data_IF_982584386670
#
_entry.id   IF_982584386670
#
_cell.length_a   1.000
_cell.length_b   1.000
_cell.length_c   1.000
_cell.angle_alpha   90.00
_cell.angle_beta   90.00
_cell.angle_gamma   90.00
#
_symmetry.space_group_name_H-M   'P 1'
#
loop_
_entity.id
_entity.type
_entity.pdbx_description
1 polymer ?
#
# COMPACT_ATOMS: atom_id res chain seq x y z
N UNK A 1 30.13 12.66 -22.93
CA UNK A 1 28.93 13.57 -22.44
C UNK A 1 27.83 13.10 -23.30
N UNK A 2 27.57 13.08 -24.70
CA UNK A 2 26.35 12.73 -25.56
C UNK A 2 25.62 10.98 -24.98
N UNK A 3 26.39 10.00 -24.98
CA UNK A 3 25.76 8.66 -24.47
C UNK A 3 24.99 8.87 -22.97
N UNK A 4 25.66 9.64 -22.11
CA UNK A 4 24.86 9.96 -20.49
C UNK A 4 23.60 10.47 -20.79
N UNK A 5 23.18 11.38 -21.86
CA UNK A 5 22.16 12.38 -22.03
C UNK A 5 21.35 11.29 -22.77
N UNK A 6 21.36 10.47 -23.60
CA UNK A 6 20.42 9.52 -24.42
C UNK A 6 19.28 8.29 -22.91
N UNK A 7 20.73 8.00 -22.02
CA UNK A 7 20.23 6.81 -20.66
C UNK A 7 19.34 7.91 -19.84
N UNK A 8 20.15 9.03 -19.75
CA UNK A 8 19.13 10.06 -18.96
C UNK A 8 17.31 10.31 -19.37
N UNK A 9 17.54 10.13 -20.70
CA UNK A 9 16.36 10.41 -21.56
C UNK A 9 15.64 9.25 -21.79
N UNK A 10 16.29 8.27 -21.51
CA UNK A 10 15.56 6.68 -21.74
C UNK A 10 14.56 6.33 -20.26
N UNK A 11 15.66 6.84 -19.34
CA UNK A 11 14.91 6.33 -17.74
C UNK A 11 14.06 7.78 -17.48
N UNK A 12 14.11 8.98 -17.85
CA UNK A 12 12.71 9.89 -17.93
C UNK A 12 11.94 9.23 -18.83
N UNK A 13 11.41 9.16 -19.74
CA UNK A 13 10.56 8.22 -20.72
C UNK A 13 9.97 7.06 -19.92
N UNK A 14 11.00 5.93 -19.71
CA UNK A 14 10.48 5.08 -18.59
C UNK A 14 9.84 5.79 -17.71
N UNK A 15 10.10 6.34 -16.67
CA UNK A 15 9.07 7.33 -15.77
C UNK A 15 8.11 7.80 -15.91
N UNK A 16 8.26 8.65 -16.81
CA UNK A 16 6.82 9.00 -17.33
C UNK A 16 5.56 7.95 -17.83
N UNK A 17 5.69 7.23 -18.69
CA UNK A 17 5.24 5.72 -19.03
C UNK A 17 5.12 5.39 -17.48
N UNK A 18 6.02 5.06 -16.57
CA UNK A 18 5.06 4.28 -15.33
C UNK A 18 4.16 5.12 -14.60
N UNK A 19 4.51 6.62 -14.98
CA UNK A 19 3.60 7.73 -14.07
C UNK A 19 2.35 7.69 -14.68
N UNK A 20 2.11 7.65 -16.18
CA UNK A 20 1.00 7.63 -16.59
C UNK A 20 0.29 6.83 -16.49
N UNK A 21 0.54 5.38 -16.03
CA UNK A 21 -0.12 4.21 -16.46
C UNK A 21 -1.21 4.03 -14.90
N UNK A 22 0.18 4.19 -13.90
CA UNK A 22 -0.59 4.51 -12.80
C UNK A 22 -1.53 5.41 -12.38
N UNK A 23 -1.50 6.96 -13.21
CA UNK A 23 -2.63 7.86 -12.92
C UNK A 23 -3.50 7.29 -13.67
N UNK A 24 -3.33 6.91 -15.13
CA UNK A 24 -5.03 6.98 -15.78
C UNK A 24 -5.12 5.92 -16.00
N UNK A 25 -4.22 4.50 -16.14
CA UNK A 25 -5.11 2.93 -15.57
C UNK A 25 -5.26 2.46 -15.18
N UNK A 26 -4.96 2.78 -13.60
CA UNK A 26 -4.30 1.86 -12.38
C UNK A 26 -4.64 2.85 -11.05
N UNK A 27 -5.55 4.06 -11.24
CA UNK A 27 -5.33 5.12 -9.82
C UNK A 27 -6.45 4.59 -8.82
N UNK A 28 -7.73 3.83 -8.97
CA UNK A 28 -8.09 2.58 -8.23
C UNK A 28 -7.41 2.28 -7.06
N UNK A 29 -6.17 1.41 -7.73
CA UNK A 29 -5.20 0.71 -7.11
C UNK A 29 -4.39 1.45 -6.28
N UNK A 30 -3.47 2.73 -6.30
CA UNK A 30 -2.91 3.53 -5.88
C UNK A 30 -3.99 3.71 -4.56
N UNK A 31 -4.75 4.26 -4.59
CA UNK A 31 -6.15 4.59 -3.44
C UNK A 31 -6.24 3.54 -2.62
N UNK A 32 -6.50 2.56 -3.10
CA UNK A 32 -6.65 1.00 -2.11
C UNK A 32 -5.61 1.10 -1.38
N UNK A 33 -4.45 0.84 -2.12
CA UNK A 33 -3.67 0.94 -1.13
C UNK A 33 -3.45 1.62 0.23
N UNK A 34 -3.72 2.78 -0.20
CA UNK A 34 -3.69 4.30 0.98
C UNK A 34 -4.56 3.72 2.03
N UNK A 35 -5.79 3.43 1.25
CA UNK A 35 -7.25 2.67 2.33
C UNK A 35 -6.86 1.76 3.05
N UNK A 36 -5.85 1.06 3.00
CA UNK A 36 -6.07 -0.23 3.25
C UNK A 36 -4.28 -0.64 4.18
N UNK A 37 -4.38 0.92 4.91
CA UNK A 37 -3.12 0.92 5.72
C UNK A 37 -2.76 2.14 6.17
N UNK A 38 -2.59 2.01 7.61
CA UNK A 38 -2.45 3.15 8.60
C UNK A 38 -0.80 3.60 8.97
N UNK A 39 -0.09 4.70 8.35
CA UNK A 39 1.31 5.12 9.27
C UNK A 39 1.08 6.33 10.46
N UNK A 40 1.95 6.00 11.68
CA UNK A 40 1.59 6.98 12.11
C UNK A 40 3.23 7.46 12.44
N UNK A 41 3.14 8.93 12.36
CA UNK A 41 4.03 9.77 12.72
C UNK A 41 4.48 9.56 14.38
N UNK A 42 4.97 8.58 15.35
CA UNK A 42 5.67 8.43 16.43
C UNK A 42 6.58 7.91 16.25
N UNK A 43 7.18 7.73 17.63
CA UNK A 43 8.60 7.04 17.47
C UNK A 43 8.64 5.42 18.14
N UNK A 44 7.76 5.20 18.41
CA UNK A 44 6.59 4.36 19.01
C UNK A 44 6.45 3.27 17.69
N UNK A 45 6.25 3.44 16.98
CA UNK A 45 5.89 3.19 15.11
C UNK A 45 6.87 2.90 14.75
N UNK A 46 7.69 3.46 14.83
CA UNK A 46 9.09 3.57 14.49
C UNK A 46 9.96 1.91 15.18
N UNK A 47 9.69 1.95 16.42
CA UNK A 47 10.45 1.17 17.10
C UNK A 47 9.77 -0.25 16.66
N UNK A 48 8.59 -0.13 16.35
CA UNK A 48 7.78 -1.53 16.40
C UNK A 48 8.02 -1.82 14.50
N UNK A 49 8.47 -0.92 14.34
CA UNK A 49 9.17 -1.67 12.46
C UNK A 49 10.23 -2.13 12.71
N UNK A 50 11.22 -0.70 13.15
CA UNK A 50 12.21 -1.77 13.42
C UNK A 50 12.64 -2.86 14.27
N UNK A 51 11.77 -3.14 15.04
CA UNK A 51 12.41 -5.03 15.80
C UNK A 51 12.56 -6.09 14.90
N UNK A 52 11.69 -5.77 13.56
CA UNK A 52 12.20 -6.94 12.63
C UNK A 52 12.67 -6.62 11.54
N UNK A 53 13.30 -7.84 11.04
CA UNK A 53 13.93 -8.24 9.70
C UNK A 53 13.04 -7.28 8.78
N UNK A 54 14.03 -6.51 7.84
CA UNK A 54 13.23 -5.98 6.93
C UNK A 54 12.46 -4.51 7.00
N UNK A 55 12.32 -4.40 8.60
CA UNK A 55 11.61 -3.59 9.39
C UNK A 55 11.74 -2.09 8.52
N UNK A 56 13.39 -1.10 7.89
CA UNK A 56 13.15 -0.09 7.45
C UNK A 56 13.02 0.33 6.35
N UNK A 57 13.00 -1.24 5.62
CA UNK A 57 11.63 -0.64 4.15
C UNK A 57 10.46 -0.70 4.23
N UNK A 58 10.27 -1.57 5.31
CA UNK A 58 8.89 -1.61 5.90
C UNK A 58 8.21 -0.17 5.99
N UNK A 59 9.15 0.64 6.80
CA UNK A 59 8.60 2.16 7.18
C UNK A 59 9.13 2.82 6.41
N UNK A 60 9.37 2.94 4.95
CA UNK A 60 10.25 3.67 4.31
C UNK A 60 8.71 3.89 3.36
N UNK A 61 8.35 1.93 3.26
CA UNK A 61 7.07 1.73 2.28
C UNK A 61 6.13 2.29 2.76
N UNK A 62 5.49 2.01 3.93
CA UNK A 62 4.38 2.45 4.68
C UNK A 62 4.53 4.14 4.49
N UNK A 63 5.57 4.72 4.72
CA UNK A 63 5.37 6.15 4.99
C UNK A 63 4.79 6.72 3.70
N UNK A 64 5.52 6.22 2.09
CA UNK A 64 5.38 6.67 1.13
C UNK A 64 3.97 6.05 0.69
N UNK A 65 3.33 5.27 0.97
CA UNK A 65 2.09 4.67 0.54
C UNK A 65 1.02 6.15 1.28
N UNK A 66 1.19 6.57 2.53
CA UNK A 66 0.30 8.06 2.54
C UNK A 66 -0.03 8.63 1.77
N UNK A 67 1.48 9.19 0.73
CA UNK A 67 0.98 10.29 -0.18
C UNK A 67 -0.09 9.57 -1.42
N UNK A 68 -0.60 8.23 -1.77
CA UNK A 68 -1.02 7.62 -2.59
C UNK A 68 -2.77 8.27 -1.96
N UNK A 69 -2.68 8.64 -1.24
CA UNK A 69 -4.14 9.56 -0.55
C UNK A 69 -4.31 10.51 -1.93
N UNK A 70 -3.05 11.00 -2.33
CA UNK A 70 -3.90 11.64 -3.95
C UNK A 70 -3.16 11.20 -4.98
N UNK A 71 -3.67 11.01 -6.17
CA UNK A 71 -3.26 9.90 -7.22
C UNK A 71 -1.90 10.32 -7.84
N UNK A 72 -1.98 11.97 -7.88
CA UNK A 72 -1.01 11.94 -8.66
C UNK A 72 0.52 11.92 -7.88
N UNK A 73 0.65 12.22 -6.57
CA UNK A 73 1.83 11.88 -5.70
C UNK A 73 1.89 10.39 -5.62
N UNK A 74 0.97 9.42 -5.66
CA UNK A 74 1.42 8.32 -5.43
C UNK A 74 1.87 7.98 -6.74
N UNK A 75 1.24 7.77 -7.85
CA UNK A 75 1.98 7.75 -9.31
C UNK A 75 3.49 8.27 -9.55
N UNK A 76 3.60 9.44 -8.87
CA UNK A 76 5.08 9.89 -9.03
C UNK A 76 5.90 9.34 -7.86
N UNK A 77 5.62 8.44 -7.03
CA UNK A 77 6.60 8.22 -6.09
C UNK A 77 6.50 6.88 -6.86
N UNK A 78 5.78 6.31 -7.21
CA UNK A 78 6.05 4.58 -8.13
C UNK A 78 6.59 4.61 -8.97
N UNK A 79 6.43 6.13 -10.32
CA UNK A 79 7.45 6.49 -10.84
C UNK A 79 9.26 6.98 -10.80
N UNK A 80 9.53 7.57 -9.66
CA UNK A 80 10.37 7.85 -9.21
C UNK A 80 11.52 6.59 -8.63
N UNK A 81 10.51 5.54 -7.90
CA UNK A 81 11.03 4.55 -7.00
C UNK A 81 11.42 3.31 -8.55
N UNK A 82 10.65 3.38 -9.04
CA UNK A 82 11.17 1.99 -9.88
C UNK A 82 11.82 2.63 -11.09
N UNK A 83 11.82 4.20 -11.43
CA UNK A 83 13.41 4.82 -12.43
C UNK A 83 14.96 4.73 -11.51
N UNK A 84 14.45 4.55 -10.79
CA UNK A 84 16.06 4.56 -9.19
C UNK A 84 16.52 3.66 -9.00
N UNK A 85 15.51 2.28 -9.15
CA UNK A 85 15.72 0.81 -9.09
C UNK A 85 16.39 0.36 -10.63
N UNK A 86 16.06 1.13 -11.53
CA UNK A 86 16.56 1.17 -13.03
C UNK A 86 17.76 1.47 -13.08
N UNK A 87 17.86 2.45 -12.92
CA UNK A 87 19.38 3.37 -12.46
C UNK A 87 20.41 2.67 -11.81
N UNK A 88 20.06 2.84 -10.56
CA UNK A 88 21.19 1.79 -9.44
C UNK A 88 21.43 0.56 -9.85
N UNK A 89 20.43 -0.36 -10.68
CA UNK A 89 20.69 -1.17 -11.42
C UNK A 89 21.33 -1.36 -12.82
N UNK A 90 21.69 -0.09 -13.47
CA UNK A 90 22.33 0.04 -14.66
C UNK A 90 23.39 0.52 -13.55
N UNK A 91 24.04 1.42 -13.02
CA UNK A 91 25.30 1.24 -12.42
C UNK A 91 25.62 0.59 -12.11
N UNK A 92 25.26 -0.54 -11.24
CA UNK A 92 25.62 -2.01 -10.98
C UNK A 92 26.21 -2.65 -11.80
N UNK A 93 25.78 -3.26 -12.85
CA UNK A 93 25.90 -3.78 -14.41
C UNK A 93 27.49 -3.85 -14.95
N UNK A 94 26.56 -2.04 -15.13
CA UNK A 94 27.76 -1.46 -16.14
C UNK A 94 29.56 -1.43 -15.50
N UNK A 95 29.33 -1.25 -14.21
CA UNK A 95 30.48 -1.49 -13.36
C UNK A 95 30.46 -3.07 -13.19
N UNK A 96 30.50 -3.65 -13.53
CA UNK A 96 30.56 -5.57 -13.17
C UNK A 96 31.12 -5.76 -14.31
N UNK A 97 30.10 -5.49 -15.49
CA UNK A 97 30.72 -6.04 -17.10
C UNK A 97 30.93 -5.09 -18.12
N UNK A 98 32.49 -4.76 -17.23
CA UNK A 98 32.70 -2.92 -18.61
C UNK A 98 33.25 -3.58 -19.84
N UNK A 99 33.58 -4.95 -20.33
CA UNK A 99 33.42 -5.32 -21.26
C UNK A 99 32.31 -5.29 -22.51
N UNK A 100 31.28 -5.49 -21.77
CA UNK A 100 29.67 -5.70 -22.86
C UNK A 100 29.18 -4.31 -22.86
N UNK A 101 28.91 -3.95 -24.33
CA UNK A 101 28.21 -2.61 -24.97
C UNK A 101 27.22 -1.91 -23.69
N UNK A 102 27.15 -0.61 -23.58
CA UNK A 102 25.83 -0.30 -23.21
C UNK A 102 24.63 -0.04 -23.89
N UNK A 103 24.80 -0.51 -24.90
CA UNK A 103 23.42 -0.23 -25.75
C UNK A 103 23.09 -2.02 -25.56
N UNK A 104 23.89 -2.93 -25.15
CA UNK A 104 23.13 -4.14 -24.72
C UNK A 104 22.81 -3.89 -23.15
N UNK A 105 23.59 -3.46 -22.26
CA UNK A 105 23.13 -3.72 -20.72
C UNK A 105 22.15 -2.77 -20.06
N UNK A 106 22.29 -1.38 -20.99
CA UNK A 106 21.39 -0.24 -20.52
C UNK A 106 19.64 -0.86 -20.62
N UNK A 107 19.27 -1.32 -21.45
CA UNK A 107 18.14 -2.12 -21.90
C UNK A 107 17.61 -3.06 -20.72
N UNK A 108 18.65 -3.90 -20.53
CA UNK A 108 18.58 -4.92 -19.51
C UNK A 108 18.53 -4.25 -18.28
N UNK A 109 18.87 -2.95 -17.55
CA UNK A 109 18.43 -2.42 -16.18
C UNK A 109 17.43 -2.01 -16.04
N UNK A 110 16.27 -2.09 -17.06
CA UNK A 110 14.88 -1.82 -16.62
C UNK A 110 14.09 -3.26 -16.17
N UNK A 111 14.93 -4.55 -16.78
CA UNK A 111 14.44 -5.59 -16.15
C UNK A 111 13.86 -5.76 -14.54
N UNK A 112 14.48 -6.00 -13.77
CA UNK A 112 14.52 -5.66 -11.82
C UNK A 112 12.86 -4.30 -12.08
N UNK A 113 12.94 -3.66 -12.52
CA UNK A 113 11.43 -2.30 -12.61
C UNK A 113 10.91 -2.90 -12.89
N UNK A 114 10.58 -3.14 -14.37
CA UNK A 114 9.04 -3.87 -14.72
C UNK A 114 8.69 -5.39 -14.16
N UNK A 115 10.05 -5.77 -13.79
CA UNK A 115 9.15 -6.86 -12.55
C UNK A 115 8.81 -6.26 -11.42
N UNK A 116 8.87 -5.43 -11.16
CA UNK A 116 8.56 -4.81 -9.74
C UNK A 116 7.15 -4.12 -10.21
N UNK A 117 7.56 -3.39 -11.25
CA UNK A 117 5.82 -2.94 -11.81
C UNK A 117 4.73 -3.45 -12.36
N UNK A 118 5.40 -5.25 -12.77
CA UNK A 118 3.84 -5.93 -13.10
C UNK A 118 3.45 -6.71 -11.30
N UNK A 119 4.28 -6.97 -10.55
CA UNK A 119 4.05 -7.15 -9.25
C UNK A 119 3.59 -6.18 -8.51
N UNK A 120 3.60 -5.09 -8.82
CA UNK A 120 3.16 -3.67 -8.11
C UNK A 120 1.58 -3.60 -9.00
N UNK A 121 1.21 -4.42 -9.62
CA UNK A 121 0.02 -4.37 -10.40
C UNK A 121 -1.42 -4.99 -9.57
N UNK A 122 -0.48 -5.75 -8.80
CA UNK A 122 -1.13 -6.70 -7.79
C UNK A 122 -1.35 -6.29 -6.24
N UNK A 123 -2.36 -6.17 -5.95
CA UNK A 123 -2.48 -5.91 -4.45
C UNK A 123 -1.65 -6.83 -3.09
N UNK A 124 -1.26 -8.00 -3.82
CA UNK A 124 -0.34 -8.93 -2.85
C UNK A 124 0.84 -8.43 -2.24
N UNK A 125 1.20 -7.39 -3.30
CA UNK A 125 2.70 -6.97 -3.17
C UNK A 125 2.72 -5.28 -2.54
N UNK A 126 3.65 -5.03 -1.62
CA UNK A 126 3.36 -4.09 -0.78
C UNK A 126 4.39 -3.45 -1.11
N UNK A 127 4.81 -1.68 -0.53
CA UNK A 127 5.45 -1.02 -1.07
C UNK A 127 6.50 -1.15 -0.82
N UNK A 128 6.96 -2.02 0.43
CA UNK A 128 8.23 -2.66 1.55
C UNK A 128 8.90 -3.46 -0.02
N UNK A 129 8.62 -4.02 -0.97
CA UNK A 129 9.47 -4.79 -1.83
C UNK A 129 10.07 -3.92 -2.83
N UNK A 130 9.61 -2.64 -3.34
CA UNK A 130 10.32 -2.17 -4.26
C UNK A 130 11.69 -1.02 -3.28
N UNK A 131 10.76 -0.75 -1.65
CA UNK A 131 12.07 -0.13 -1.67
C UNK A 131 13.03 -0.90 -1.08
N UNK A 132 12.87 -2.33 -0.86
CA UNK A 132 13.64 -3.05 0.16
C UNK A 132 14.84 -3.36 -1.35
N UNK A 133 14.26 -3.74 -2.32
CA UNK A 133 15.54 -3.57 -3.47
C UNK A 133 15.89 -2.39 -3.66
N UNK A 134 15.45 -1.12 -3.65
CA UNK A 134 16.02 -0.26 -3.27
C UNK A 134 17.15 0.10 -2.73
N UNK A 135 17.00 -0.44 -1.51
CA UNK A 135 18.05 -0.55 -0.56
C UNK A 135 18.94 -1.20 -0.57
N UNK A 136 18.57 -2.11 -0.97
CA UNK A 136 19.60 -3.54 -1.21
C UNK A 136 20.72 -3.14 -2.49
N UNK A 137 20.00 -2.57 -3.71
CA UNK A 137 20.81 -1.89 -4.77
C UNK A 137 22.23 -0.52 -4.64
N UNK A 138 21.61 0.11 -3.29
CA UNK A 138 22.00 1.35 -2.81
C UNK A 138 23.19 0.80 -1.65
N UNK A 139 23.10 -0.37 -1.01
CA UNK A 139 23.93 -1.06 -0.31
C UNK A 139 25.21 -1.75 -0.95
N UNK A 140 24.73 -2.43 -2.01
CA UNK A 140 25.54 -2.92 -3.41
C UNK A 140 26.32 -1.77 -3.99
N UNK A 141 25.89 -0.87 -4.29
CA UNK A 141 26.77 0.75 -4.39
C UNK A 141 27.92 1.15 -3.89
N UNK A 142 27.62 1.03 -2.27
CA UNK A 142 28.41 1.23 -1.16
C UNK A 142 29.69 0.30 -1.34
N UNK A 143 29.63 -0.82 -1.88
CA UNK A 143 31.00 -1.68 -1.72
C UNK A 143 31.98 -1.41 -2.35
N UNK A 144 33.02 -1.42 -2.45
CA UNK A 144 34.30 -0.52 -2.97
C UNK A 144 34.74 -1.87 -4.28
N UNK A 145 34.74 -1.00 -5.32
CA UNK A 145 35.02 -2.20 -6.52
C UNK A 145 36.71 -2.51 -6.46
N UNK A 146 37.91 -2.46 -5.62
CA UNK A 146 38.98 -2.67 -5.21
C UNK A 146 39.41 -4.18 -6.13
N UNK A 147 40.71 -3.68 -6.30
CA UNK A 147 41.18 -5.15 -6.57
C UNK A 147 41.48 -6.96 -5.70
N UNK A 148 40.72 -6.83 -4.54
CA UNK A 148 40.42 -7.40 -3.95
C UNK A 148 39.10 -7.58 -3.08
N UNK A 149 37.97 -8.62 -3.25
CA UNK A 149 37.29 -8.37 -2.89
C UNK A 149 36.70 -8.05 -1.03
N UNK A 150 36.12 -7.01 -0.66
CA UNK A 150 36.72 -6.61 0.60
C UNK A 150 35.52 -7.93 1.67
N UNK A 151 36.12 -9.28 1.46
CA UNK A 151 35.40 -10.11 2.56
C UNK A 151 34.43 -9.72 3.55
N UNK A 152 35.48 -8.92 4.34
CA UNK A 152 34.50 -8.52 5.82
C UNK A 152 33.74 -7.19 5.47
N UNK A 153 33.74 -6.23 4.79
CA UNK A 153 32.54 -5.46 4.50
C UNK A 153 31.40 -6.40 3.93
N UNK A 154 31.52 -6.98 2.96
CA UNK A 154 30.75 -7.63 2.37
C UNK A 154 29.72 -8.80 3.31
N UNK A 155 30.55 -9.58 3.94
CA UNK A 155 29.75 -10.08 5.39
C UNK A 155 29.42 -9.31 6.34
N UNK A 156 30.01 -8.24 6.36
CA UNK A 156 29.03 -7.22 7.96
C UNK A 156 28.06 -7.12 7.27
N UNK A 157 28.33 -6.54 5.95
CA UNK A 157 26.94 -5.76 5.70
C UNK A 157 25.54 -6.78 5.44
N UNK A 158 25.48 -8.45 5.33
CA UNK A 158 24.35 -9.25 5.16
C UNK A 158 23.51 -8.96 6.71
N UNK A 159 23.82 -8.86 7.99
CA UNK A 159 23.31 -8.76 8.55
C UNK A 159 22.51 -7.57 8.80
N UNK A 160 22.96 -6.36 8.64
CA UNK A 160 22.54 -5.37 8.46
C UNK A 160 21.84 -5.19 7.64
N UNK A 161 21.90 -5.81 6.02
CA UNK A 161 21.29 -5.06 4.97
C UNK A 161 20.01 -6.51 5.46
N UNK A 162 19.88 -7.17 6.04
CA UNK A 162 18.92 -8.53 6.10
C UNK A 162 17.88 -7.64 7.22
N UNK A 163 18.30 -6.55 8.18
CA UNK A 163 17.24 -6.04 9.14
C UNK A 163 16.75 -4.65 8.60
N UNK A 164 17.76 -4.01 7.93
CA UNK A 164 17.16 -3.21 6.48
C UNK A 164 15.99 -3.22 5.62
N UNK A 165 16.65 -4.22 4.83
CA UNK A 165 16.06 -4.73 3.54
C UNK A 165 14.90 -6.09 3.77
N UNK A 166 15.38 -7.04 4.85
CA UNK A 166 14.93 -8.15 4.47
C UNK A 166 15.80 -9.49 3.72
N UNK A 167 14.85 -10.67 3.51
CA UNK A 167 15.64 -11.20 3.04
C UNK A 167 16.25 -11.19 1.25
N UNK A 168 15.77 -9.90 0.82
CA UNK A 168 16.08 -9.73 -0.66
C UNK A 168 17.58 -9.41 -0.73
N UNK A 169 17.95 -9.27 0.61
CA UNK A 169 19.62 -9.04 0.78
C UNK A 169 20.23 -10.23 -0.07
N UNK A 170 19.91 -11.29 0.00
CA UNK A 170 20.55 -12.39 -1.07
C UNK A 170 20.74 -12.09 -2.38
N UNK A 171 20.25 -11.24 -2.87
CA UNK A 171 20.67 -10.17 -4.06
C UNK A 171 22.36 -9.94 -4.72
N UNK A 172 22.99 -9.86 -2.89
CA UNK A 172 24.59 -9.41 -2.36
C UNK A 172 25.40 -10.57 -2.46
N UNK A 173 25.11 -11.79 -2.08
CA UNK A 173 25.76 -13.03 -2.35
C UNK A 173 25.52 -13.59 -4.07
N UNK A 174 24.41 -13.26 -4.51
CA UNK A 174 24.01 -13.56 -6.06
C UNK A 174 25.22 -12.59 -7.03
N UNK A 175 25.25 -11.71 -6.31
CA UNK A 175 26.03 -10.17 -7.02
C UNK A 175 27.62 -10.45 -6.94
N UNK A 176 27.68 -11.31 -5.75
CA UNK A 176 29.13 -11.35 -5.54
C UNK A 176 29.62 -12.28 -6.30
N UNK A 177 29.09 -13.61 -7.06
CA UNK A 177 29.82 -14.49 -8.11
C UNK A 177 30.67 -13.47 -9.22
N UNK A 178 29.76 -12.67 -9.49
CA UNK A 178 30.32 -11.81 -10.52
C UNK A 178 32.36 -11.80 -10.91
N UNK A 179 32.42 -11.91 -9.44
CA UNK A 179 34.08 -11.93 -9.57
C UNK A 179 34.64 -13.50 -10.05
N UNK A 180 33.84 -14.03 -10.84
CA UNK A 180 33.97 -15.79 -10.95
C UNK A 180 34.66 -15.05 -12.26
N UNK A 181 33.84 -14.08 -12.97
CA UNK A 181 34.53 -14.11 -14.25
C UNK A 181 36.53 -13.37 -14.47
N UNK A 182 36.49 -12.69 -13.37
CA UNK A 182 37.69 -12.10 -12.83
C UNK A 182 39.14 -13.56 -12.79
N UNK A 183 39.83 -12.37 -13.25
CA UNK A 183 40.98 -13.40 -12.81
C UNK A 183 41.61 -13.84 -11.22
N UNK A 184 40.81 -13.96 -10.23
CA UNK A 184 40.87 -14.57 -8.87
C UNK A 184 40.59 -15.88 -8.65
N UNK A 185 40.86 -16.28 -7.68
CA UNK A 185 40.92 -17.66 -6.91
C UNK A 185 38.94 -18.10 -6.98
N UNK A 186 38.73 -18.42 -7.63
CA UNK A 186 37.01 -18.78 -8.10
C UNK A 186 36.75 -19.48 -7.22
N UNK A 187 37.33 -20.59 -6.20
CA UNK A 187 36.92 -21.36 -5.41
C UNK A 187 36.75 -20.31 -4.14
N UNK A 188 37.74 -19.53 -3.83
CA UNK A 188 37.27 -18.41 -2.30
C UNK A 188 36.10 -17.23 -3.12
N UNK A 189 35.99 -16.85 -4.59
CA UNK A 189 34.56 -16.46 -4.46
C UNK A 189 33.84 -17.21 -4.17
N UNK A 190 33.74 -18.32 -4.21
CA UNK A 190 32.05 -19.26 -4.54
C UNK A 190 32.12 -19.91 -3.11
N UNK A 191 33.62 -19.66 -2.14
CA UNK A 191 33.25 -19.93 -0.61
C UNK A 191 32.52 -18.72 0.03
N UNK A 192 32.85 -17.54 -0.37
CA UNK A 192 32.85 -16.13 0.20
C UNK A 192 31.14 -15.97 -0.02
N UNK A 193 30.54 -16.26 -1.37
CA UNK A 193 29.26 -16.02 -1.66
C UNK A 193 28.25 -16.91 -0.59
N UNK A 194 28.92 -18.37 -0.61
CA UNK A 194 28.63 -19.17 -0.07
C UNK A 194 28.71 -18.92 1.62
N UNK A 195 29.86 -17.73 1.96
CA UNK A 195 29.45 -18.06 3.31
C UNK A 195 28.31 -17.04 3.54
N UNK A 196 28.00 -15.60 2.34
CA UNK A 196 27.44 -14.80 2.75
C UNK A 196 25.47 -15.63 2.75
N UNK A 197 25.72 -16.42 2.08
CA UNK A 197 24.24 -16.82 1.67
C UNK A 197 24.03 -17.36 3.29
N UNK A 198 24.78 -18.60 4.14
CA UNK A 198 24.51 -19.32 5.39
C UNK A 198 24.30 -18.29 5.86
N UNK A 199 25.40 -17.07 6.22
CA UNK A 199 24.84 -16.02 6.92
C UNK A 199 24.05 -15.28 7.15
N UNK A 200 22.90 -15.37 5.97
CA UNK A 200 21.43 -14.73 5.68
C UNK A 200 20.63 -15.79 6.36
N UNK A 201 21.00 -17.29 6.03
CA UNK A 201 19.85 -18.60 7.06
C UNK A 201 20.03 -18.58 8.46
N UNK A 202 21.95 -18.03 8.64
CA UNK A 202 21.42 -18.30 10.38
C UNK A 202 20.74 -16.81 10.72
N UNK A 203 21.24 -15.59 10.17
CA UNK A 203 19.84 -14.70 10.31
C UNK A 203 18.89 -14.59 10.58
N UNK A 204 18.16 -15.39 9.39
CA UNK A 204 16.67 -15.95 9.44
C UNK A 204 16.56 -16.90 10.54
N UNK A 205 17.25 -17.96 11.28
CA UNK A 205 16.75 -18.31 11.89
C UNK A 205 17.03 -17.95 13.37
N UNK A 206 18.05 -17.33 13.93
CA UNK A 206 18.14 -16.33 14.90
C UNK A 206 17.00 -15.41 15.15
N UNK A 207 16.97 -14.64 14.08
CA UNK A 207 15.77 -13.52 14.33
C UNK A 207 14.49 -14.75 14.17
N UNK A 208 14.30 -15.45 14.38
CA UNK A 208 12.93 -16.36 14.22
C UNK A 208 12.57 -16.64 15.90
N UNK A 209 13.76 -16.76 16.80
CA UNK A 209 13.26 -16.97 18.16
C UNK A 209 13.02 -15.74 18.76
N UNK A 210 13.21 -14.79 18.13
CA UNK A 210 12.85 -13.13 19.01
C UNK A 210 11.59 -12.17 18.31
N UNK A 211 11.07 -12.96 16.99
CA UNK A 211 10.30 -11.69 16.01
C UNK A 211 9.18 -13.37 16.12
N UNK A 212 7.59 -12.83 16.38
CA UNK A 212 6.67 -13.67 16.37
C UNK A 212 5.84 -13.64 15.08
N UNK A 213 6.89 -14.04 14.06
CA UNK A 213 7.10 -14.31 12.59
C UNK A 213 6.70 -15.89 12.24
N UNK A 214 6.14 -16.41 11.39
CA UNK A 214 6.68 -17.89 11.14
C UNK A 214 8.27 -17.43 10.09
N UNK A 215 8.70 -18.97 9.93
CA UNK A 215 10.19 -18.72 9.64
C UNK A 215 9.57 -18.82 7.69
N UNK A 216 8.61 -19.35 7.34
CA UNK A 216 7.91 -18.88 5.92
C UNK A 216 8.33 -17.90 5.91
N UNK A 217 7.42 -16.74 6.26
CA UNK A 217 7.37 -15.30 6.02
C UNK A 217 9.05 -14.98 5.99
N UNK A 218 9.51 -14.89 7.26
CA UNK A 218 10.95 -14.37 7.21
C UNK A 218 11.87 -14.60 5.97
N UNK A 219 11.89 -16.29 5.46
CA UNK A 219 12.29 -16.71 4.38
C UNK A 219 11.68 -15.70 3.03
N UNK A 220 10.44 -15.62 3.07
CA UNK A 220 9.52 -14.83 1.89
C UNK A 220 9.93 -13.29 1.90
N UNK A 221 10.04 -12.80 3.04
CA UNK A 221 9.89 -11.43 3.42
C UNK A 221 9.08 -11.06 4.32
N UNK A 222 8.89 -10.49 5.56
CA UNK A 222 7.74 -10.04 6.10
C UNK A 222 7.69 -9.15 5.28
N UNK A 223 5.86 -8.92 5.26
CA UNK A 223 5.48 -7.65 4.64
C UNK A 223 5.51 -7.14 3.01
N UNK A 224 6.19 -8.32 2.57
CA UNK A 224 6.83 -8.20 1.06
C UNK A 224 5.73 -8.54 0.28
N UNK A 225 4.73 -9.09 0.91
CA UNK A 225 3.39 -9.56 -0.14
C UNK A 225 2.51 -9.64 1.19
N UNK A 226 1.10 -8.78 1.14
CA UNK A 226 0.24 -9.38 2.14
C UNK A 226 -0.13 -10.70 2.04
N UNK A 227 -0.74 -11.17 3.76
CA UNK A 227 -0.73 -12.58 4.35
C UNK A 227 -1.92 -12.12 3.60
N UNK A 228 -3.28 -12.18 3.16
CA UNK A 228 -4.33 -11.26 3.38
C UNK A 228 -5.13 -11.07 2.03
N UNK A 229 -4.16 -11.30 0.67
CA UNK A 229 -4.71 -10.88 -0.70
C UNK A 229 -5.75 -11.15 -1.14
N UNK A 230 -6.05 -12.43 -0.54
CA UNK A 230 -6.81 -13.45 -1.29
C UNK A 230 -8.60 -12.75 -0.88
N UNK A 231 -8.49 -11.84 0.15
CA UNK A 231 -9.41 -10.66 0.97
C UNK A 231 -9.84 -9.29 0.52
N UNK A 232 -8.62 -9.12 -0.09
CA UNK A 232 -8.79 -7.97 -1.25
C UNK A 232 -9.52 -7.89 -2.27
N UNK A 233 -10.51 -6.58 -2.81
CA UNK A 233 -11.37 -6.83 -3.65
C UNK A 233 -11.21 -6.95 -5.10
N UNK A 234 -11.95 -7.14 -6.03
CA UNK A 234 -11.34 -7.19 -7.11
C UNK A 234 -11.27 -5.76 -7.98
N UNK A 235 -10.33 -5.87 -9.04
CA UNK A 235 -9.97 -4.80 -9.69
C UNK A 235 -11.49 -3.58 -9.55
N UNK A 236 -12.38 -4.39 -10.18
CA UNK A 236 -13.49 -4.11 -10.88
C UNK A 236 -14.57 -3.75 -9.35
N UNK A 237 -14.15 -4.15 -7.67
CA UNK A 237 -14.72 -3.57 -7.29
C UNK A 237 -13.66 -1.98 -6.75
N UNK A 238 -12.52 -2.30 -6.88
CA UNK A 238 -11.72 -0.67 -6.35
C UNK A 238 -11.68 0.19 -7.50
N UNK A 239 -12.28 0.11 -8.70
CA UNK A 239 -12.85 0.87 -9.84
C UNK A 239 -13.74 1.83 -9.08
N UNK A 240 -15.18 0.60 -8.72
CA UNK A 240 -16.56 1.22 -8.43
C UNK A 240 -16.11 2.38 -7.07
N UNK A 241 -15.43 1.69 -5.99
CA UNK A 241 -14.95 2.39 -4.72
C UNK A 241 -14.23 3.72 -5.12
N UNK A 242 -13.57 3.78 -5.56
CA UNK A 242 -12.66 4.66 -6.38
C UNK A 242 -13.70 6.10 -6.89
N UNK A 243 -14.29 5.49 -7.74
CA UNK A 243 -15.74 6.42 -8.29
C UNK A 243 -16.59 6.98 -6.94
N UNK A 244 -17.03 6.53 -6.43
CA UNK A 244 -17.94 6.37 -5.13
C UNK A 244 -17.03 7.29 -4.18
N UNK A 245 -15.90 7.11 -4.09
CA UNK A 245 -15.19 8.36 -3.00
C UNK A 245 -15.20 9.42 -3.17
N UNK A 246 -15.35 9.66 -4.93
CA UNK A 246 -14.90 11.01 -5.68
C UNK A 246 -16.56 11.21 -6.03
N UNK A 247 -17.57 11.01 -5.62
CA UNK A 247 -18.63 11.06 -5.64
C UNK A 247 -18.87 11.31 -7.32
N UNK A 248 -18.16 9.98 -7.97
CA UNK A 248 -18.38 10.63 -9.63
C UNK A 248 -19.13 10.00 -10.51
N UNK A 249 -20.47 10.09 -9.74
CA UNK A 249 -21.78 9.35 -9.90
C UNK A 249 -22.10 8.90 -11.62
N UNK A 250 -22.13 9.88 -12.44
CA UNK A 250 -22.13 9.80 -13.89
C UNK A 250 -21.09 9.16 -14.91
N UNK A 251 -19.66 8.92 -14.08
CA UNK A 251 -18.91 8.15 -14.27
C UNK A 251 -19.31 6.36 -14.18
N UNK A 252 -19.69 6.25 -12.41
CA UNK A 252 -20.59 4.86 -12.18
C UNK A 252 -21.21 4.36 -13.58
N UNK A 253 -22.38 5.24 -13.86
CA UNK A 253 -23.80 4.81 -15.00
C UNK A 253 -22.80 4.58 -16.25
N UNK A 254 -22.05 5.53 -16.48
CA UNK A 254 -21.03 5.44 -17.81
C UNK A 254 -20.12 3.70 -17.69
N UNK A 255 -19.80 3.66 -17.02
CA UNK A 255 -18.66 2.68 -16.49
C UNK A 255 -19.94 1.16 -16.56
N UNK A 256 -21.11 1.36 -15.73
CA UNK A 256 -21.66 0.27 -15.74
C UNK A 256 -22.35 -0.10 -17.13
N UNK A 257 -22.73 1.10 -17.72
CA UNK A 257 -23.64 1.32 -19.11
C UNK A 257 -21.88 0.40 -19.90
N UNK A 258 -21.24 0.33 -20.13
CA UNK A 258 -20.00 0.17 -20.90
C UNK A 258 -20.06 -1.67 -20.42
N UNK A 259 -20.05 -1.87 -19.43
CA UNK A 259 -19.92 -3.45 -19.35
C UNK A 259 -20.20 -3.49 -17.43
N UNK A 260 -21.89 -4.90 -17.56
CA UNK A 260 -22.00 -4.63 -16.24
C UNK A 260 -21.35 -5.37 -14.63
N UNK A 261 -21.82 -4.48 -13.76
CA UNK A 261 -20.60 -5.07 -13.03
C UNK A 261 -21.27 -6.53 -12.54
N UNK A 262 -20.16 -7.09 -12.19
CA UNK A 262 -20.16 -9.20 -11.62
C UNK A 262 -19.92 -8.95 -10.47
N UNK A 263 -19.86 -7.98 -9.19
CA UNK A 263 -19.60 -7.96 -8.11
C UNK A 263 -21.37 -7.40 -7.79
N UNK A 264 -22.23 -8.02 -6.69
CA UNK A 264 -23.03 -7.16 -6.04
C UNK A 264 -23.01 -6.14 -5.28
N UNK A 265 -21.70 -5.94 -4.61
CA UNK A 265 -21.48 -4.43 -4.29
C UNK A 265 -21.32 -3.23 -4.88
N UNK A 266 -20.69 -3.73 -6.21
CA UNK A 266 -20.74 -2.61 -7.46
C UNK A 266 -22.13 -2.71 -8.31
N UNK A 267 -23.29 -3.54 -8.27
CA UNK A 267 -24.68 -3.02 -8.19
C UNK A 267 -25.31 -2.22 -7.52
N UNK A 268 -24.73 -2.34 -5.85
CA UNK A 268 -25.81 -1.55 -5.28
C UNK A 268 -24.69 -0.12 -5.23
N UNK A 269 -23.97 0.45 -5.77
CA UNK A 269 -22.94 1.36 -5.66
C UNK A 269 -23.84 1.95 -7.20
N UNK A 270 -24.04 1.09 -8.14
CA UNK A 270 -24.80 1.80 -9.76
C UNK A 270 -26.26 2.05 -9.37
N UNK A 271 -26.96 1.28 -8.02
CA UNK A 271 -28.31 1.44 -7.85
C UNK A 271 -28.09 3.33 -6.85
N UNK A 272 -27.18 3.32 -5.92
CA UNK A 272 -26.80 4.85 -5.28
C UNK A 272 -26.80 5.68 -6.30
N UNK A 273 -25.89 5.72 -7.19
CA UNK A 273 -25.21 6.64 -8.55
C UNK A 273 -26.52 7.23 -9.13
N UNK A 274 -27.30 5.97 -9.65
CA UNK A 274 -29.02 6.61 -10.67
C UNK A 274 -29.59 7.19 -9.16
N UNK A 275 -29.74 7.09 -7.87
CA UNK A 275 -30.04 8.28 -7.06
C UNK A 275 -29.73 9.10 -7.18
N UNK A 276 -28.83 9.41 -6.81
CA UNK A 276 -27.82 10.99 -7.04
C UNK A 276 -27.55 11.62 -8.25
N UNK A 277 -27.91 10.48 -9.43
CA UNK A 277 -28.67 11.32 -11.10
C UNK A 277 -30.19 11.68 -10.91
N UNK A 278 -30.79 11.47 -9.78
CA UNK A 278 -32.75 11.24 -10.30
C UNK A 278 -33.24 10.59 -11.00
N UNK A 279 -32.62 9.38 -11.33
CA UNK A 279 -33.15 8.67 -11.98
C UNK A 279 -34.11 7.52 -11.56
N UNK A 280 -33.79 7.48 -10.02
CA UNK A 280 -34.76 6.44 -9.25
C UNK A 280 -34.99 7.32 -8.24
N UNK A 281 -36.11 6.57 -7.18
CA UNK A 281 -36.61 7.64 -6.19
C UNK A 281 -36.09 6.63 -4.65
N UNK A 282 -35.82 7.28 -3.50
CA UNK A 282 -35.39 6.54 -2.19
C UNK A 282 -35.93 5.62 -1.90
N UNK A 283 -37.42 4.91 -2.20
CA UNK A 283 -38.02 3.74 -2.58
C UNK A 283 -37.52 2.84 -2.95
N UNK A 284 -37.46 3.61 -4.15
CA UNK A 284 -36.38 1.78 -4.91
C UNK A 284 -35.27 1.98 -5.06
N UNK A 285 -34.47 2.91 -4.34
CA UNK A 285 -32.92 2.62 -3.92
C UNK A 285 -33.26 1.59 -3.01
N UNK A 286 -34.21 1.63 -1.68
CA UNK A 286 -34.03 0.43 -0.82
C UNK A 286 -34.53 -0.34 -1.30
N UNK A 287 -35.89 -0.84 -2.05
CA UNK A 287 -35.69 -2.38 -2.61
C UNK A 287 -34.80 -2.54 -3.40
N UNK A 288 -33.95 -1.60 -4.59
CA UNK A 288 -31.92 -2.35 -4.60
C UNK A 288 -31.31 -3.23 -4.15
N UNK A 289 -31.25 -2.50 -2.94
CA UNK A 289 -30.73 -3.12 -1.61
C UNK A 289 -31.12 -4.53 -1.28
N UNK A 290 -31.80 -5.47 -1.73
CA UNK A 290 -31.67 -6.12 -1.48
C UNK A 290 -30.93 -7.18 -0.86
N UNK A 291 -31.01 -7.82 0.45
CA UNK A 291 -30.13 -8.57 1.15
C UNK A 291 -28.66 -8.04 0.99
N UNK A 292 -28.50 -7.04 1.53
CA UNK A 292 -27.20 -6.07 1.34
C UNK A 292 -25.73 -7.10 1.80
N UNK A 293 -26.15 -7.37 3.05
CA UNK A 293 -24.82 -8.10 3.28
C UNK A 293 -24.40 -8.87 2.78
N UNK A 294 -25.39 -9.55 1.59
CA UNK A 294 -24.28 -10.82 0.59
C UNK A 294 -23.66 -10.23 -0.14
N UNK A 295 -23.38 -8.69 -0.73
CA UNK A 295 -22.38 -8.20 -1.06
C UNK A 295 -20.74 -8.00 -0.58
N UNK A 296 -21.00 -8.53 0.99
CA UNK A 296 -19.70 -8.00 1.98
C UNK A 296 -18.49 -9.51 1.51
N UNK A 297 -18.27 -9.64 0.36
CA UNK A 297 -17.11 -10.27 0.11
C UNK A 297 -15.69 -10.21 0.40
N UNK A 298 -15.11 -9.28 0.43
CA UNK A 298 -14.21 -8.90 0.35
C UNK A 298 -14.11 -7.68 1.36
N UNK A 299 -12.24 -7.08 2.03
CA UNK A 299 -12.51 -5.77 2.79
C UNK A 299 -12.60 -4.47 1.71
N UNK A 300 -12.61 -4.75 0.51
CA UNK A 300 -12.84 -3.68 -0.68
C UNK A 300 -14.72 -3.51 -0.67
N UNK A 301 -15.07 -4.59 -0.98
CA UNK A 301 -16.40 -4.50 -0.88
C UNK A 301 -17.08 -4.21 0.51
N UNK A 302 -16.31 -4.45 1.43
CA UNK A 302 -17.34 -3.87 2.86
C UNK A 302 -17.06 -2.63 3.36
N UNK A 303 -15.76 -2.40 2.88
CA UNK A 303 -15.63 -0.74 2.75
C UNK A 303 -16.76 0.14 1.71
N UNK A 304 -16.63 -0.13 1.10
CA UNK A 304 -17.79 0.27 0.11
C UNK A 304 -19.07 0.28 0.73
N UNK A 305 -19.75 -0.77 0.63
CA UNK A 305 -20.98 -0.67 1.32
C UNK A 305 -21.21 -0.22 3.23
N UNK A 306 -20.25 0.05 3.54
CA UNK A 306 -20.03 0.98 4.63
C UNK A 306 -20.46 2.40 4.26
N UNK A 307 -19.51 3.46 3.63
CA UNK A 307 -19.72 4.30 2.87
C UNK A 307 -21.11 4.18 2.10
N UNK A 308 -22.01 3.60 1.38
CA UNK A 308 -23.09 3.33 1.00
C UNK A 308 -23.94 3.69 2.15
N UNK A 309 -23.45 2.68 3.27
CA UNK A 309 -24.76 2.65 3.83
C UNK A 309 -24.80 4.38 4.79
N UNK A 310 -23.68 4.39 5.03
CA UNK A 310 -23.36 5.92 6.15
C UNK A 310 -24.15 6.63 5.16
N UNK A 311 -24.17 7.04 3.97
CA UNK A 311 -25.16 7.84 2.81
C UNK A 311 -26.46 8.06 2.92
N UNK A 312 -26.20 6.72 3.05
CA UNK A 312 -28.13 5.88 3.48
C UNK A 312 -28.98 6.72 4.61
N UNK A 313 -28.12 7.05 5.39
CA UNK A 313 -28.26 7.48 7.02
C UNK A 313 -28.30 5.57 7.87
N UNK A 314 -28.25 5.08 7.59
CA UNK A 314 -27.73 3.53 8.43
C UNK A 314 -26.61 3.37 8.78
N UNK A 315 -26.46 4.46 10.13
CA UNK A 315 -25.12 4.66 10.82
C UNK A 315 -25.03 3.25 11.47
N UNK A 316 -26.07 2.60 12.51
CA UNK A 316 -25.11 0.93 13.14
C UNK A 316 -24.70 0.12 12.01
N UNK A 317 -25.02 0.23 10.79
CA UNK A 317 -24.92 -0.49 9.57
C UNK A 317 -23.34 -0.30 9.07
N UNK A 318 -23.30 1.22 8.76
CA UNK A 318 -22.03 1.55 8.14
C UNK A 318 -20.79 1.38 9.30
N UNK A 319 -20.85 1.56 10.59
CA UNK A 319 -20.40 1.35 11.57
C UNK A 319 -19.84 -0.17 12.01
N UNK A 320 -20.76 -1.22 12.00
CA UNK A 320 -20.81 -2.45 11.87
C UNK A 320 -19.51 -2.92 10.92
N UNK A 321 -20.14 -3.06 9.36
CA UNK A 321 -19.42 -3.31 8.43
C UNK A 321 -17.81 -2.00 8.27
N UNK A 322 -17.81 -1.45 8.86
CA UNK A 322 -16.67 -0.25 8.63
C UNK A 322 -15.62 -1.19 9.73
N UNK A 323 -16.28 -1.71 10.83
CA UNK A 323 -15.18 -2.42 11.61
C UNK A 323 -15.22 -4.06 11.67
N UNK A 324 -16.09 -4.94 10.77
CA UNK A 324 -15.74 -5.52 10.09
C UNK A 324 -14.57 -5.73 9.14
N UNK A 325 -14.74 -4.75 8.23
CA UNK A 325 -12.99 -4.69 7.20
C UNK A 325 -12.08 -4.24 8.31
N UNK A 326 -12.02 -3.45 8.93
CA UNK A 326 -11.48 -3.54 9.53
C UNK A 326 -10.68 -4.15 10.68
N UNK A 327 -11.11 -5.60 11.01
CA UNK A 327 -10.67 -6.62 11.46
C UNK A 327 -10.25 -7.37 10.00
N UNK A 328 -10.76 -7.26 9.15
CA UNK A 328 -10.08 -8.24 8.28
C UNK A 328 -8.65 -7.78 8.11
N UNK A 329 -8.02 -7.06 8.07
CA UNK A 329 -6.84 -6.13 7.16
C UNK A 329 -5.93 -6.81 8.19
N UNK A 330 -4.79 -7.13 7.59
CA UNK A 330 -3.64 -7.50 8.01
C UNK A 330 -2.99 -6.46 8.73
N UNK A 331 -1.79 -6.45 9.01
CA UNK A 331 -0.91 -4.78 9.89
C UNK A 331 -1.74 -4.59 10.77
N UNK A 332 -2.23 -4.97 11.86
CA UNK A 332 -2.63 -4.84 13.16
C UNK A 332 -4.02 -3.88 13.11
N UNK A 333 -4.98 -4.36 11.85
CA UNK A 333 -6.20 -3.79 11.55
C UNK A 333 -6.27 -1.96 11.81
N UNK A 334 -5.61 -1.33 11.35
CA UNK A 334 -5.45 -0.27 11.27
C UNK A 334 -5.71 0.32 9.72
N UNK A 335 -6.72 1.00 9.60
CA UNK A 335 -7.14 1.68 8.72
C UNK A 335 -7.07 3.57 8.91
N UNK A 336 -6.59 3.88 7.52
CA UNK A 336 -6.73 5.56 8.05
C UNK A 336 -8.52 5.93 7.69
N UNK A 337 -8.83 5.29 6.56
CA UNK A 337 -10.52 4.96 6.23
C UNK A 337 -10.92 4.83 7.03
N UNK A 338 -10.94 3.54 7.73
CA UNK A 338 -11.60 2.92 8.51
C UNK A 338 -12.05 4.15 10.15
N UNK A 339 -10.71 4.59 10.54
CA UNK A 339 -10.80 5.00 11.82
C UNK A 339 -11.36 6.52 11.82
N UNK A 340 -11.76 7.17 10.06
CA UNK A 340 -12.31 8.33 10.20
C UNK A 340 -14.37 7.82 9.83
N UNK A 341 -14.11 6.90 9.13
CA UNK A 341 -15.72 6.23 9.09
C UNK A 341 -16.20 5.72 10.58
N UNK A 342 -15.52 5.06 11.46
CA UNK A 342 -15.55 4.62 12.80
C UNK A 342 -15.94 5.81 14.07
N UNK A 343 -14.98 7.00 13.26
CA UNK A 343 -15.18 8.65 14.42
C UNK A 343 -16.49 8.95 13.50
N UNK A 344 -16.82 9.47 12.76
CA UNK A 344 -18.02 9.66 12.36
C UNK A 344 -18.90 9.24 12.39
N UNK A 345 -19.20 7.73 12.63
CA UNK A 345 -20.27 6.90 12.98
C UNK A 345 -20.71 7.49 14.72
N UNK A 346 -19.11 7.15 15.14
CA UNK A 346 -19.50 7.21 16.73
C UNK A 346 -19.82 8.55 17.01
N UNK A 347 -19.49 9.75 16.51
CA UNK A 347 -19.64 10.87 16.50
C UNK A 347 -21.66 11.06 16.42
N UNK A 348 -22.07 10.41 15.49
CA UNK A 348 -23.43 10.56 14.54
C UNK A 348 -24.60 9.74 15.61
N UNK A 349 -23.66 8.46 16.21
CA UNK A 349 -24.54 7.81 17.38
C UNK A 349 -24.17 8.03 18.85
N UNK A 350 -23.68 9.32 18.89
CA UNK A 350 -23.34 10.16 20.45
C UNK A 350 -22.13 9.42 21.41
N UNK A 351 -21.35 8.82 20.86
CA UNK A 351 -20.63 7.63 21.19
C UNK A 351 -19.03 8.23 21.00
N UNK A 352 -19.39 9.71 21.71
CA UNK A 352 -18.19 10.67 21.97
C UNK A 352 -16.80 10.18 22.52
N UNK A 353 -16.97 9.43 23.60
CA UNK A 353 -15.40 9.00 24.05
C UNK A 353 -15.00 7.81 22.84
N UNK A 354 -15.78 7.21 22.39
CA UNK A 354 -15.10 5.93 21.64
C UNK A 354 -14.46 7.16 20.23
N UNK A 355 -15.07 7.72 19.54
CA UNK A 355 -14.75 8.62 19.04
C UNK A 355 -13.52 9.63 19.06
N UNK A 356 -13.28 10.22 20.34
CA UNK A 356 -11.82 10.56 20.77
C UNK A 356 -10.92 9.88 20.96
N UNK A 357 -10.75 8.12 21.13
CA UNK A 357 -10.10 7.69 20.67
C UNK A 357 -9.30 7.33 19.70
N UNK A 358 -10.50 7.00 18.65
CA UNK A 358 -10.33 7.28 17.21
C UNK A 358 -9.65 8.60 16.43
N UNK A 359 -10.14 9.54 17.08
CA UNK A 359 -9.50 11.11 16.46
C UNK A 359 -8.15 11.06 16.95
N UNK A 360 -7.43 10.23 18.36
CA UNK A 360 -6.43 10.38 18.91
C UNK A 360 -5.29 9.67 18.28
N UNK A 361 -5.78 8.73 17.68
CA UNK A 361 -4.61 7.67 16.49
C UNK A 361 -4.36 8.87 14.85
N UNK A 362 -5.72 9.74 14.41
CA UNK A 362 -5.70 10.13 13.80
C UNK A 362 -4.53 11.09 13.65
N UNK A 363 -5.02 11.92 15.02
CA UNK A 363 -3.94 13.20 14.91
C UNK A 363 -2.50 12.84 15.13
N UNK A 364 -1.98 11.47 14.90
CA UNK A 364 -0.60 11.10 14.56
C UNK A 364 -0.58 10.61 13.18
N UNK A 365 -1.01 11.38 12.64
CA UNK A 365 -1.34 10.80 10.74
C UNK A 365 -1.12 12.46 10.33
N UNK A 366 0.31 12.04 8.87
CA UNK A 366 0.74 13.04 8.40
C UNK A 366 -0.62 13.88 7.85
N UNK A 367 -1.82 13.10 7.01
CA UNK A 367 -2.81 14.11 6.22
C UNK A 367 -4.06 14.13 6.77
N UNK A 368 -4.07 13.19 7.96
CA UNK A 368 -5.30 12.92 8.74
C UNK A 368 -6.11 13.96 9.79
N UNK A 369 -4.65 14.56 10.10
CA UNK A 369 -4.22 15.19 11.86
C UNK A 369 -5.65 16.15 11.70
N UNK A 370 -5.39 17.94 10.51
CA UNK A 370 -5.98 18.50 10.28
C UNK A 370 -7.89 18.16 10.17
N UNK A 371 -7.86 17.10 10.02
CA UNK A 371 -9.73 16.66 9.93
C UNK A 371 -9.91 15.90 11.05
N UNK A 372 -9.15 15.35 12.20
CA UNK A 372 -9.21 14.72 13.33
C UNK A 372 -9.33 16.17 14.49
N UNK A 373 -8.70 16.75 14.25
CA UNK A 373 -8.26 17.86 15.09
C UNK A 373 -10.11 18.50 15.00
N UNK A 374 -10.74 18.69 13.74
CA UNK A 374 -12.03 19.43 13.52
C UNK A 374 -12.86 18.66 13.95
N UNK A 375 -12.80 17.10 14.02
CA UNK A 375 -13.47 15.95 14.62
C UNK A 375 -13.63 16.21 16.38
N UNK A 376 -12.25 16.29 16.73
CA UNK A 376 -12.45 16.71 18.18
C UNK A 376 -13.32 17.75 18.57
N UNK A 377 -12.87 18.78 18.11
CA UNK A 377 -13.99 19.87 18.54
C UNK A 377 -15.72 19.56 18.37
N UNK A 378 -15.91 18.64 17.32
CA UNK A 378 -17.08 17.83 17.58
C UNK A 378 -17.65 17.43 18.74
N UNK A 379 -16.71 16.12 19.28
CA UNK A 379 -16.54 15.16 19.97
C UNK A 379 -16.44 16.23 21.53
N UNK A 380 -15.85 16.91 21.21
CA UNK A 380 -16.11 17.43 22.74
C UNK A 380 -17.15 18.84 22.85
N UNK A 381 -17.48 19.25 22.06
CA UNK A 381 -18.79 20.29 22.45
C UNK A 381 -20.03 19.38 21.27
N UNK A 382 -20.62 18.10 21.80
CA UNK A 382 -21.82 17.86 20.82
C UNK A 382 -22.67 18.92 20.32
N UNK A 383 -23.07 19.61 21.15
CA UNK A 383 -24.10 21.14 21.25
C UNK A 383 -24.02 21.14 19.82
N UNK A 384 -22.39 21.41 19.27
CA UNK A 384 -22.27 22.08 17.65
C UNK A 384 -22.55 20.92 16.47
N UNK A 385 -22.78 19.79 17.06
CA UNK A 385 -22.81 18.70 15.79
C UNK A 385 -24.46 18.85 15.40
N UNK A 386 -25.74 18.85 16.30
CA UNK A 386 -27.08 19.75 15.85
C UNK A 386 -27.11 20.76 14.40
N UNK A 387 -25.75 21.61 14.29
CA UNK A 387 -25.89 22.45 13.55
C UNK A 387 -25.03 22.39 12.46
N UNK A 388 -24.14 20.99 12.48
CA UNK A 388 -23.30 20.74 11.60
C UNK A 388 -24.32 20.29 10.22
N UNK A 389 -24.04 20.40 9.16
CA UNK A 389 -24.35 20.39 7.95
C UNK A 389 -25.16 19.42 7.23
N UNK A 390 -23.77 17.89 7.98
CA UNK A 390 -23.65 16.75 7.42
C UNK A 390 -24.47 15.89 9.04
N UNK A 391 -23.83 16.27 9.64
CA UNK A 391 -23.83 15.27 11.11
C UNK A 391 -24.88 15.47 11.80
N UNK A 392 -25.22 16.80 11.61
CA UNK A 392 -26.45 17.00 12.51
C UNK A 392 -27.78 16.47 11.78
N UNK A 393 -27.74 16.63 10.73
CA UNK A 393 -29.04 15.98 9.75
C UNK A 393 -29.27 14.46 9.77
N UNK A 394 -28.21 13.54 9.46
CA UNK A 394 -27.35 12.49 10.27
C UNK A 394 -28.40 12.14 11.54
N UNK A 395 -27.95 12.88 12.60
CA UNK A 395 -28.23 12.29 13.88
C UNK A 395 -29.66 12.40 14.01
N UNK A 396 -30.18 13.39 13.20
CA UNK A 396 -31.67 13.58 12.80
C UNK A 396 -32.61 12.00 12.32
N UNK A 397 -31.98 12.12 11.21
CA UNK A 397 -32.08 10.31 10.72
C UNK A 397 -31.67 9.12 11.96
N UNK A 398 -30.98 9.59 12.75
CA UNK A 398 -30.56 8.31 12.95
C UNK A 398 -31.23 8.28 14.39
N UNK A 399 -31.70 8.92 14.66
CA UNK A 399 -33.04 9.31 16.05
C UNK A 399 -34.31 9.03 15.24
N UNK A 400 -34.91 8.80 14.35
CA UNK A 400 -35.90 8.60 13.66
C UNK A 400 -35.83 7.11 12.82
N UNK A 401 -34.79 6.72 12.57
CA UNK A 401 -35.21 5.36 12.07
C UNK A 401 -34.70 4.43 12.71
N UNK A 402 -34.80 3.43 12.99
CA UNK A 402 -34.29 1.77 13.44
C UNK A 402 -33.45 1.11 12.63
N UNK A 403 -32.34 0.77 12.51
CA UNK A 403 -31.10 0.31 11.42
C UNK A 403 -31.88 -1.05 11.26
N UNK A 404 -33.16 -1.57 10.98
CA UNK A 404 -33.66 -3.00 11.29
C UNK A 404 -34.31 -3.62 10.36
N UNK A 405 -34.52 -2.47 9.02
CA UNK A 405 -34.73 -2.67 7.86
C UNK A 405 -34.20 -4.02 7.06
N UNK A 406 -32.88 -4.48 7.32
CA UNK A 406 -32.54 -5.27 6.79
C UNK A 406 -32.32 -6.85 7.10
N UNK A 407 -33.19 -6.42 8.45
CA UNK A 407 -33.18 -8.33 9.04
C UNK A 407 -33.53 -9.39 8.47
#
# INVERSE_FOLDING_TARGET
MMKNKLQIALTTLFGVLVFCFWLFVRPAVIMEREALQLFLWNGDYLAERLAVPGGFARYVGEFLVQYFLFETAGAAILAVVLSAVSWFFWILIHRSIPSVSDKILFPISFLPAIVLWLLMCDMDTSMTLPVAVLLTLVLMLLLPEKKTPSLFGSIALVPVGYWLAGPVILLMAVWHLRWLHRPFNKVMVAMESTAMALLLVACVLISSYFVPYSLENMVKGIDYRSIQADKIGTLEMMEYDYLQRQSAWEKVLEKANRMEPKAKACHHIVSLAKYYQHETSPDELKMSLYKPFTALTSTTSTMMMSDLFFQMGFVNFAQRTMFEAMESMSNYNKSARALCRLTETAIVTGQYEVALKYISILEETLFYKRWAQKMRQLATYPKNIKNHPKYGALQKIYGETEDLLFI
#
